data_IF_312905186990
#
_entry.id   IF_312905186990
#
_cell.length_a   1.000
_cell.length_b   1.000
_cell.length_c   1.000
_cell.angle_alpha   90.00
_cell.angle_beta   90.00
_cell.angle_gamma   90.00
#
_symmetry.space_group_name_H-M   'P 1'
#
loop_
_entity.id
_entity.type
_entity.pdbx_description
1 polymer ?
#
# COMPACT_ATOMS: atom_id res chain seq x y z
N UNK A 1 -35.94 -23.21 21.20
CA UNK A 1 -36.48 -23.74 22.28
C UNK A 1 -37.19 -23.50 23.49
N UNK A 2 -38.20 -23.80 24.07
CA UNK A 2 -39.43 -22.91 25.41
C UNK A 2 -38.90 -24.25 26.58
N UNK A 3 -38.36 -23.46 27.60
CA UNK A 3 -38.60 -24.14 29.06
C UNK A 3 -39.27 -22.94 29.65
N UNK A 4 -40.68 -23.67 30.08
CA UNK A 4 -41.31 -23.16 30.83
C UNK A 4 -41.14 -22.94 32.41
N UNK A 5 -41.36 -22.26 33.06
CA UNK A 5 -40.96 -22.59 34.56
C UNK A 5 -42.04 -22.48 35.01
N UNK A 6 -42.61 -23.78 35.69
CA UNK A 6 -43.55 -23.56 36.60
C UNK A 6 -43.46 -22.75 38.13
N UNK A 7 -44.14 -21.64 37.99
CA UNK A 7 -44.04 -21.27 39.30
C UNK A 7 -45.20 -21.57 40.23
N UNK A 8 -44.66 -22.87 41.19
CA UNK A 8 -45.49 -22.96 42.25
C UNK A 8 -46.32 -21.44 43.17
N UNK A 9 -47.62 -21.88 43.24
CA UNK A 9 -48.59 -20.31 43.52
C UNK A 9 -48.97 -20.87 44.99
N UNK A 10 -48.06 -20.66 46.04
CA UNK A 10 -48.25 -20.06 46.98
C UNK A 10 -49.14 -19.63 47.20
N UNK A 11 -50.31 -20.03 48.11
CA UNK A 11 -51.54 -18.57 48.36
C UNK A 11 -50.93 -18.59 49.66
N UNK A 12 -49.95 -17.00 49.84
CA UNK A 12 -50.42 -15.99 50.96
C UNK A 12 -51.33 -15.34 50.81
N UNK A 13 -52.25 -15.24 51.78
CA UNK A 13 -53.26 -14.74 52.24
C UNK A 13 -52.93 -13.13 51.90
N UNK A 14 -53.83 -12.75 51.96
CA UNK A 14 -52.96 -10.83 51.59
C UNK A 14 -53.02 -10.62 53.12
N UNK A 15 -51.68 -10.18 53.41
CA UNK A 15 -51.58 -9.71 54.68
C UNK A 15 -52.64 -8.39 54.83
N UNK A 16 -53.73 -8.90 55.49
CA UNK A 16 -55.02 -7.83 56.21
C UNK A 16 -54.33 -6.38 56.28
N UNK A 17 -54.19 -5.25 56.17
CA UNK A 17 -53.23 -4.12 56.44
C UNK A 17 -53.75 -3.84 57.19
N UNK A 18 -53.52 -4.08 58.76
CA UNK A 18 -54.13 -3.72 59.68
C UNK A 18 -54.76 -2.18 60.03
N UNK A 19 -54.15 -1.31 59.40
CA UNK A 19 -54.08 0.30 59.09
C UNK A 19 -55.10 0.85 57.85
N UNK A 20 -55.82 -0.79 57.86
CA UNK A 20 -57.71 -0.53 56.99
C UNK A 20 -58.46 -0.76 57.58
N UNK A 21 -57.97 -1.80 59.15
CA UNK A 21 -59.33 -1.71 60.02
C UNK A 21 -59.70 -0.43 60.79
N UNK A 22 -60.74 -0.05 61.52
CA UNK A 22 -61.13 0.92 62.17
C UNK A 22 -61.02 0.60 63.50
N UNK A 23 -60.96 1.28 64.50
CA UNK A 23 -60.67 0.81 65.82
C UNK A 23 -61.11 0.48 66.83
N UNK A 24 -62.72 0.56 66.48
CA UNK A 24 -63.51 -0.13 67.10
C UNK A 24 -64.26 -1.78 66.57
N UNK A 25 -63.22 -2.21 65.19
CA UNK A 25 -63.30 -3.63 64.85
C UNK A 25 -61.62 -4.15 65.44
N UNK A 26 -60.91 -3.69 66.20
CA UNK A 26 -59.40 -4.17 66.31
C UNK A 26 -60.27 -4.29 67.70
N UNK A 27 -60.79 -2.99 68.51
CA UNK A 27 -61.51 -3.36 70.18
C UNK A 27 -61.96 -4.81 70.10
N UNK A 28 -63.10 -5.73 69.03
CA UNK A 28 -63.75 -6.49 69.28
C UNK A 28 -62.89 -7.77 69.32
N UNK A 29 -61.31 -7.99 69.12
CA UNK A 29 -60.32 -9.15 68.84
C UNK A 29 -59.98 -8.72 70.53
N UNK A 30 -59.48 -10.32 71.05
CA UNK A 30 -58.44 -10.61 72.33
C UNK A 30 -57.33 -10.55 71.72
N UNK A 31 -56.09 -9.77 72.83
CA UNK A 31 -54.81 -9.55 72.85
C UNK A 31 -54.20 -10.58 72.05
N UNK A 32 -54.37 -11.60 72.36
CA UNK A 32 -53.17 -12.85 71.82
C UNK A 32 -53.53 -12.93 69.88
N UNK A 33 -55.14 -12.23 69.54
CA UNK A 33 -55.22 -12.68 68.54
C UNK A 33 -54.45 -11.29 68.03
N UNK A 34 -54.69 -10.21 68.35
CA UNK A 34 -53.87 -8.63 67.79
C UNK A 34 -52.69 -8.62 67.55
N UNK A 35 -51.89 -9.25 68.39
CA UNK A 35 -50.52 -9.93 68.27
C UNK A 35 -50.00 -10.84 67.25
N UNK A 36 -51.20 -11.95 67.50
CA UNK A 36 -50.14 -12.71 66.05
C UNK A 36 -50.71 -12.55 64.93
N UNK A 37 -51.59 -11.27 64.52
CA UNK A 37 -51.65 -10.82 63.22
C UNK A 37 -50.57 -9.42 63.02
N UNK A 38 -50.29 -8.69 63.98
CA UNK A 38 -49.21 -7.80 64.26
C UNK A 38 -47.80 -8.41 63.29
N UNK A 39 -47.53 -9.62 64.08
CA UNK A 39 -46.58 -10.39 64.08
C UNK A 39 -46.08 -10.63 62.66
N UNK A 40 -47.68 -11.27 61.91
CA UNK A 40 -47.49 -12.18 60.56
C UNK A 40 -47.46 -10.54 59.45
N UNK A 41 -48.03 -9.60 60.05
CA UNK A 41 -47.79 -8.18 59.13
C UNK A 41 -46.15 -7.50 59.36
N UNK A 42 -45.71 -7.51 59.95
CA UNK A 42 -44.12 -7.36 60.28
C UNK A 42 -43.44 -8.35 59.96
N UNK A 43 -43.77 -9.90 59.70
CA UNK A 43 -42.82 -10.57 59.05
C UNK A 43 -43.07 -10.31 57.81
N UNK A 44 -44.59 -9.85 57.10
CA UNK A 44 -44.52 -10.23 55.69
C UNK A 44 -43.53 -8.55 55.44
N UNK A 45 -43.90 -7.46 56.00
CA UNK A 45 -43.29 -6.48 55.66
C UNK A 45 -41.66 -6.21 55.68
N UNK A 46 -40.73 -6.96 56.68
CA UNK A 46 -40.12 -7.25 56.53
C UNK A 46 -39.66 -8.40 55.30
N UNK A 47 -40.59 -9.41 54.67
CA UNK A 47 -39.88 -10.11 53.79
C UNK A 47 -39.87 -8.88 52.44
N UNK A 48 -41.20 -8.42 52.61
CA UNK A 48 -40.74 -7.39 51.13
C UNK A 48 -39.99 -6.67 51.09
N UNK A 49 -38.87 -6.00 52.28
CA UNK A 49 -38.13 -4.72 52.41
C UNK A 49 -36.79 -6.17 51.83
N UNK A 50 -36.50 -7.14 52.41
CA UNK A 50 -35.83 -7.88 52.20
C UNK A 50 -35.49 -8.20 50.30
N UNK A 51 -36.80 -8.44 49.75
CA UNK A 51 -37.01 -8.94 48.77
C UNK A 51 -36.61 -7.59 47.67
N UNK A 52 -37.14 -6.44 47.95
CA UNK A 52 -36.85 -5.40 47.37
C UNK A 52 -35.49 -4.71 47.87
N UNK A 53 -35.00 -4.78 48.98
CA UNK A 53 -33.21 -4.95 48.59
C UNK A 53 -32.59 -5.79 47.87
N UNK A 54 -32.96 -7.21 46.91
CA UNK A 54 -32.52 -8.28 46.66
C UNK A 54 -32.80 -6.97 44.99
N UNK A 55 -33.63 -6.97 44.58
CA UNK A 55 -34.07 -6.52 43.53
C UNK A 55 -33.08 -5.36 42.99
N UNK A 56 -33.14 -4.35 43.91
CA UNK A 56 -32.53 -3.13 43.79
C UNK A 56 -30.84 -3.48 43.61
N UNK A 57 -30.06 -4.70 44.63
CA UNK A 57 -29.07 -5.41 44.03
C UNK A 57 -28.76 -5.75 42.97
N UNK A 58 -29.48 -6.74 42.72
CA UNK A 58 -29.84 -7.13 41.11
C UNK A 58 -29.61 -5.71 40.20
N UNK A 59 -30.37 -4.98 39.99
CA UNK A 59 -30.27 -3.64 39.15
C UNK A 59 -29.63 -3.03 38.31
N UNK A 60 -28.57 -2.76 39.97
CA UNK A 60 -27.66 -2.46 40.27
C UNK A 60 -26.40 -3.15 39.59
N UNK A 61 -26.18 -4.73 40.00
CA UNK A 61 -25.53 -5.59 39.39
C UNK A 61 -25.14 -5.12 37.59
N UNK A 62 -26.51 -5.16 37.36
CA UNK A 62 -26.72 -5.53 35.91
C UNK A 62 -26.73 -3.94 35.30
N UNK A 63 -26.62 -3.09 35.91
CA UNK A 63 -26.27 -1.44 35.43
C UNK A 63 -24.96 -1.14 35.52
N UNK A 64 -23.89 -1.71 36.09
CA UNK A 64 -22.60 -1.56 36.65
C UNK A 64 -22.20 -2.77 34.84
N UNK A 65 -22.94 -3.93 34.90
CA UNK A 65 -22.10 -5.12 33.42
C UNK A 65 -22.44 -3.58 32.58
N UNK A 66 -23.31 -3.14 32.49
CA UNK A 66 -23.40 -1.93 30.70
C UNK A 66 -22.89 -1.27 30.55
N UNK A 67 -22.78 -0.49 31.71
CA UNK A 67 -21.79 0.71 31.93
C UNK A 67 -19.99 0.32 31.33
N UNK A 68 -19.96 -1.21 32.02
CA UNK A 68 -18.61 -1.81 31.65
C UNK A 68 -18.66 -2.16 30.31
N UNK A 69 -19.60 -2.31 29.73
CA UNK A 69 -19.34 -2.84 28.25
C UNK A 69 -19.48 -1.51 27.75
N UNK A 70 -19.97 -0.92 27.84
CA UNK A 70 -20.27 0.86 26.83
C UNK A 70 -18.94 1.22 27.06
N UNK A 71 -17.85 0.98 28.27
CA UNK A 71 -16.87 1.38 27.95
C UNK A 71 -15.66 0.85 27.11
N UNK A 72 -15.77 -0.35 27.41
CA UNK A 72 -15.12 -1.60 26.42
C UNK A 72 -15.64 -1.23 24.99
N UNK A 73 -16.65 -0.85 24.27
CA UNK A 73 -17.01 -0.53 23.32
C UNK A 73 -16.62 0.14 22.78
N UNK A 74 -16.56 1.73 23.29
CA UNK A 74 -16.14 3.03 23.46
C UNK A 74 -14.65 2.38 22.76
N UNK A 75 -13.74 1.85 23.60
CA UNK A 75 -12.23 1.67 23.56
C UNK A 75 -12.08 1.12 21.95
N UNK A 76 -13.19 -0.07 21.75
CA UNK A 76 -12.85 -0.92 20.38
C UNK A 76 -13.10 0.31 19.28
N UNK A 77 -14.40 1.21 19.51
CA UNK A 77 -14.47 1.76 18.16
C UNK A 77 -13.47 3.36 18.04
N UNK A 78 -13.12 3.72 19.30
CA UNK A 78 -11.59 4.30 18.85
C UNK A 78 -10.75 3.96 18.26
N UNK A 79 -10.30 2.42 18.52
CA UNK A 79 -9.43 1.91 18.16
C UNK A 79 -9.77 1.65 16.51
N UNK A 80 -11.32 1.51 15.68
CA UNK A 80 -11.45 1.17 14.43
C UNK A 80 -11.41 2.59 13.91
N UNK A 81 -11.78 3.99 14.91
CA UNK A 81 -12.03 4.92 14.56
C UNK A 81 -9.81 5.61 13.75
N UNK A 82 -9.29 5.38 14.78
CA UNK A 82 -8.04 5.53 14.63
C UNK A 82 -6.98 4.62 13.68
N UNK A 83 -7.79 3.46 12.95
CA UNK A 83 -7.27 2.47 12.12
C UNK A 83 -7.98 3.17 11.03
N UNK A 84 -9.17 3.44 11.01
CA UNK A 84 -9.73 4.02 10.00
C UNK A 84 -9.08 5.78 9.30
N UNK A 85 -8.82 6.06 10.39
CA UNK A 85 -7.65 7.27 10.15
C UNK A 85 -6.47 6.85 9.38
N UNK A 86 -5.78 5.80 9.34
CA UNK A 86 -4.62 5.44 9.41
C UNK A 86 -4.37 5.00 7.43
N UNK A 87 -5.51 4.35 7.74
CA UNK A 87 -6.02 3.72 6.25
C UNK A 87 -6.25 5.08 5.33
N UNK A 88 -7.18 6.25 5.53
CA UNK A 88 -6.87 7.23 4.75
C UNK A 88 -5.47 7.83 4.14
N UNK A 89 -4.62 7.96 5.36
CA UNK A 89 -3.41 8.71 4.99
C UNK A 89 -2.84 7.80 4.08
N UNK A 90 -2.68 6.12 4.75
CA UNK A 90 -2.41 5.34 3.73
C UNK A 90 -2.76 5.65 2.33
N UNK A 91 -3.78 5.77 1.84
CA UNK A 91 -4.36 5.47 1.01
C UNK A 91 -3.78 7.16 -0.19
N UNK A 92 -3.73 8.29 0.49
CA UNK A 92 -3.27 9.37 0.29
C UNK A 92 -1.95 9.16 -0.32
N UNK A 93 -0.86 8.93 0.67
CA UNK A 93 0.48 8.48 0.12
C UNK A 93 0.69 7.48 -1.13
N UNK A 94 -0.37 6.51 -0.94
CA UNK A 94 -0.14 5.55 -2.59
C UNK A 94 -0.36 5.94 -3.59
N UNK A 95 -1.37 7.06 -3.28
CA UNK A 95 -2.30 8.00 -4.46
C UNK A 95 -0.90 9.10 -4.98
N UNK A 96 0.30 9.46 -4.32
CA UNK A 96 0.87 10.56 -4.33
C UNK A 96 2.15 9.51 -4.98
N UNK A 97 2.32 8.51 -4.15
CA UNK A 97 3.36 7.42 -5.15
C UNK A 97 2.95 7.03 -6.44
N UNK A 98 1.57 6.91 -6.57
CA UNK A 98 1.16 6.26 -8.16
C UNK A 98 1.23 7.41 -8.82
N UNK A 99 1.07 8.82 -8.75
CA UNK A 99 1.59 9.82 -9.40
C UNK A 99 2.99 10.27 -9.72
N UNK A 100 3.27 10.25 -9.24
CA UNK A 100 5.38 9.92 -9.16
C UNK A 100 5.64 9.04 -10.12
N UNK A 101 5.09 7.44 -9.76
CA UNK A 101 5.16 6.24 -10.52
C UNK A 101 4.73 6.72 -12.44
N UNK A 102 3.72 7.36 -12.36
CA UNK A 102 3.25 8.19 -13.96
C UNK A 102 4.22 8.84 -14.21
N UNK A 103 4.68 9.92 -13.49
CA UNK A 103 5.95 11.37 -13.99
C UNK A 103 7.02 10.54 -14.46
N UNK A 104 7.35 9.66 -13.77
CA UNK A 104 9.00 8.98 -14.12
C UNK A 104 8.64 8.28 -15.49
N UNK A 105 7.27 7.45 -15.78
CA UNK A 105 7.15 6.78 -16.95
C UNK A 105 7.46 7.62 -17.70
N UNK A 106 6.59 8.85 -18.01
CA UNK A 106 6.59 9.66 -18.54
C UNK A 106 7.76 10.58 -19.07
N UNK A 107 8.42 10.83 -17.94
CA UNK A 107 10.32 11.08 -18.09
C UNK A 107 11.04 9.83 -19.22
N UNK A 108 11.07 8.84 -18.73
CA UNK A 108 11.32 7.64 -18.83
C UNK A 108 11.53 7.48 -20.38
N UNK A 109 9.85 7.29 -20.85
CA UNK A 109 9.58 7.56 -22.20
C UNK A 109 10.56 8.34 -23.16
N UNK A 110 10.10 9.71 -22.66
CA UNK A 110 10.68 11.43 -23.48
C UNK A 110 12.49 10.61 -23.27
N UNK A 111 12.87 10.07 -22.41
CA UNK A 111 14.89 9.97 -22.16
C UNK A 111 14.88 8.66 -23.69
N UNK A 112 14.31 7.75 -23.81
CA UNK A 112 14.20 6.75 -24.59
C UNK A 112 14.14 7.10 -26.02
N UNK A 113 13.07 8.11 -26.42
CA UNK A 113 12.93 8.40 -27.84
C UNK A 113 13.72 9.53 -27.74
N UNK A 114 14.12 10.66 -27.30
CA UNK A 114 15.27 11.37 -27.24
C UNK A 114 16.64 10.50 -27.79
N UNK A 115 17.10 9.54 -26.87
CA UNK A 115 17.94 8.43 -26.72
C UNK A 115 18.11 7.77 -27.79
N UNK A 116 16.96 7.18 -28.32
CA UNK A 116 16.88 6.45 -29.63
C UNK A 116 17.02 7.22 -31.19
N UNK A 117 16.74 8.85 -30.82
CA UNK A 117 16.82 9.68 -32.09
C UNK A 117 18.14 10.44 -32.41
N UNK A 118 18.96 10.01 -31.14
CA UNK A 118 19.93 10.70 -31.29
C UNK A 118 21.61 9.57 -31.77
N UNK A 119 20.82 8.53 -31.37
CA UNK A 119 21.56 7.02 -31.76
C UNK A 119 21.51 7.24 -33.36
N UNK A 120 20.56 7.37 -33.49
CA UNK A 120 19.98 6.99 -35.75
C UNK A 120 21.10 8.16 -36.19
N UNK A 121 21.17 9.33 -35.57
CA UNK A 121 21.86 10.55 -36.21
C UNK A 121 23.28 10.38 -36.19
N UNK A 122 23.90 9.61 -35.51
CA UNK A 122 25.09 9.48 -34.82
C UNK A 122 25.88 8.39 -36.03
N UNK A 123 24.52 7.67 -36.13
CA UNK A 123 25.20 6.19 -37.00
C UNK A 123 24.90 6.46 -38.45
N UNK A 124 24.10 7.48 -38.62
CA UNK A 124 23.83 8.02 -40.31
C UNK A 124 24.82 9.16 -40.71
N UNK A 125 25.58 9.82 -39.54
CA UNK A 125 26.78 10.83 -39.62
C UNK A 125 27.97 9.59 -39.98
N UNK A 126 28.06 8.82 -38.72
CA UNK A 126 29.23 7.41 -39.25
C UNK A 126 29.29 6.77 -40.47
N UNK A 127 27.90 6.22 -40.96
CA UNK A 127 27.98 5.89 -42.11
C UNK A 127 28.25 6.80 -43.63
N UNK A 128 28.05 7.60 -42.98
CA UNK A 128 28.44 8.74 -44.50
C UNK A 128 29.74 9.24 -44.23
N UNK A 129 30.33 9.06 -42.94
CA UNK A 129 31.96 9.39 -42.65
C UNK A 129 32.85 8.10 -43.17
N UNK A 130 31.95 7.21 -42.71
CA UNK A 130 32.82 5.74 -43.69
C UNK A 130 32.73 5.93 -45.19
N UNK A 131 31.66 6.21 -45.91
CA UNK A 131 31.42 6.47 -47.75
C UNK A 131 32.69 7.31 -48.09
N UNK A 132 32.84 8.27 -47.48
CA UNK A 132 33.80 9.08 -47.67
C UNK A 132 35.26 8.80 -47.63
N UNK A 133 35.20 8.41 -46.27
CA UNK A 133 36.64 7.56 -46.29
C UNK A 133 36.86 6.33 -47.23
N UNK A 134 36.31 5.05 -47.46
CA UNK A 134 35.74 4.59 -48.66
C UNK A 134 36.84 4.99 -50.17
N UNK A 135 35.48 5.31 -50.50
CA UNK A 135 35.53 7.35 -51.82
C UNK A 135 37.56 7.23 -51.65
N UNK A 136 38.07 8.17 -51.09
CA UNK A 136 38.98 8.64 -50.86
C UNK A 136 40.27 7.56 -50.94
N UNK A 137 39.97 6.12 -50.31
CA UNK A 137 40.90 5.15 -50.18
C UNK A 137 40.77 4.84 -51.65
N UNK A 138 39.79 4.56 -52.72
CA UNK A 138 39.94 4.19 -53.92
C UNK A 138 40.37 5.24 -54.70
N UNK A 139 40.90 6.61 -54.19
CA UNK A 139 40.82 7.72 -55.20
C UNK A 139 42.37 7.54 -54.96
N UNK A 140 42.66 7.69 -53.62
CA UNK A 140 44.44 7.30 -53.31
C UNK A 140 44.94 5.80 -54.25
N UNK A 141 44.29 4.61 -54.07
CA UNK A 141 44.62 3.37 -54.87
C UNK A 141 44.66 3.63 -56.51
N UNK A 142 43.85 4.72 -56.72
CA UNK A 142 43.99 4.85 -58.37
C UNK A 142 45.68 5.82 -58.69
N UNK A 143 45.53 6.31 -57.74
CA UNK A 143 46.70 7.66 -58.05
C UNK A 143 48.17 6.64 -57.93
N UNK A 144 47.78 6.18 -56.66
CA UNK A 144 49.52 4.74 -56.65
C UNK A 144 49.50 3.90 -57.87
N UNK A 145 48.18 3.70 -58.84
CA UNK A 145 48.24 2.60 -59.85
C UNK A 145 48.71 3.77 -60.92
N UNK A 146 48.87 4.73 -61.26
CA UNK A 146 48.61 5.41 -62.70
C UNK A 146 50.19 6.20 -62.17
N UNK A 147 50.79 6.23 -60.91
CA UNK A 147 52.25 6.91 -60.13
C UNK A 147 52.80 5.55 -60.92
N UNK A 148 52.47 4.29 -60.31
CA UNK A 148 53.29 3.10 -60.95
C UNK A 148 53.52 2.93 -62.33
N UNK A 149 53.07 2.87 -63.14
CA UNK A 149 52.70 3.05 -64.62
C UNK A 149 54.06 4.13 -65.17
N UNK A 150 53.54 5.12 -64.89
CA UNK A 150 54.29 6.48 -65.07
C UNK A 150 55.93 6.32 -64.43
N UNK A 151 56.15 5.33 -63.34
CA UNK A 151 57.50 5.24 -63.15
C UNK A 151 58.02 3.99 -63.78
N UNK A 152 56.71 3.02 -64.10
CA UNK A 152 57.44 1.47 -65.03
C UNK A 152 58.19 2.51 -66.32
N UNK A 153 57.12 3.43 -66.78
CA UNK A 153 57.44 4.19 -68.90
C UNK A 153 58.67 4.47 -68.38
N UNK A 154 58.89 5.14 -67.50
CA UNK A 154 60.14 6.18 -66.79
C UNK A 154 61.70 4.88 -66.96
N UNK A 155 61.38 3.85 -66.10
CA UNK A 155 62.00 2.89 -66.27
C UNK A 155 62.78 2.22 -67.75
N UNK A 156 61.69 1.97 -68.21
CA UNK A 156 61.87 1.38 -69.86
C UNK A 156 62.87 2.57 -70.68
N UNK A 157 62.75 3.93 -70.49
CA UNK A 157 63.10 5.06 -71.36
C UNK A 157 64.15 5.09 -70.71
N UNK A 158 64.54 4.62 -69.53
CA UNK A 158 66.00 4.89 -69.10
C UNK A 158 67.37 3.95 -69.51
N UNK A 159 66.30 2.22 -69.68
CA UNK A 159 66.98 1.12 -69.98
C UNK A 159 67.29 1.00 -71.23
N UNK A 160 66.01 1.63 -72.50
CA UNK A 160 65.99 1.67 -73.46
C UNK A 160 67.82 2.64 -74.43
N UNK A 161 67.47 4.08 -73.20
CA UNK A 161 68.88 5.24 -73.32
C UNK A 161 70.16 4.46 -73.09
N UNK A 162 70.18 3.56 -72.02
CA UNK A 162 71.20 2.87 -71.55
C UNK A 162 71.87 1.92 -72.98
N UNK A 163 71.04 1.42 -73.55
CA UNK A 163 70.80 0.45 -74.24
C UNK A 163 71.38 1.02 -75.65
N UNK A 164 71.16 2.30 -75.83
CA UNK A 164 71.86 3.08 -77.29
C UNK A 164 72.77 3.67 -76.55
N UNK A 165 73.14 3.43 -75.65
CA UNK A 165 74.96 4.70 -75.06
C UNK A 165 75.75 3.37 -75.37
N UNK A 166 75.48 2.31 -75.58
CA UNK A 166 76.76 1.26 -75.59
C UNK A 166 77.26 1.35 -76.88
N UNK A 167 77.06 1.44 -77.73
CA UNK A 167 77.68 1.49 -79.27
C UNK A 167 78.89 2.93 -79.41
N UNK A 168 78.77 3.74 -78.14
CA UNK A 168 79.70 4.84 -78.74
C UNK A 168 81.33 4.67 -77.52
N UNK A 169 82.52 3.95 -78.05
CA UNK A 169 83.73 4.26 -77.71
C UNK A 169 84.41 3.40 -77.37
N UNK A 170 85.71 3.13 -77.23
CA UNK A 170 86.77 4.22 -78.14
C UNK A 170 87.64 3.28 -78.94
N UNK A 171 87.94 4.21 -80.27
CA UNK A 171 89.10 4.20 -80.87
C UNK A 171 90.04 5.03 -80.73
N UNK A 172 91.16 4.66 -79.44
CA UNK A 172 92.57 5.25 -79.80
C UNK A 172 93.23 4.68 -80.83
N UNK A 173 93.78 5.69 -81.49
CA UNK A 173 94.84 5.79 -81.85
C UNK A 173 96.73 6.32 -81.78
N UNK A 174 96.92 5.22 -81.45
CA UNK A 174 98.32 5.17 -81.06
C UNK A 174 99.58 5.89 -82.34
N UNK A 175 100.53 6.55 -81.83
CA UNK A 175 101.83 6.73 -83.13
C UNK A 175 101.41 8.38 -83.73
#
# INVERSE_FOLDING_TARGET
MEKGAQVSKSAESPAEDISKISDEELLKWGKEELVRRLRRAEAGKRGAIVEHGNLMREVNRRLQQHLNEIRSLKDVNQKLQEDNQELRDLCCFLDDDRQKGKRVSREWQRLGRYSAGLMRKEVAIYLQKLKELEQRQLEVIRENLELKEVCLMLEEERTAAVAGGVVGGPRRNRA
#
